data_IF_244341966569
#
_entry.id   IF_244341966569
#
_cell.length_a   1.000
_cell.length_b   1.000
_cell.length_c   1.000
_cell.angle_alpha   90.00
_cell.angle_beta   90.00
_cell.angle_gamma   90.00
#
_symmetry.space_group_name_H-M   'P 1'
#
loop_
_entity.id
_entity.type
_entity.pdbx_description
1 polymer ?
#
# COMPACT_ATOMS: atom_id res chain seq x y z
N UNK A 1 21.44 -0.45 8.31
CA UNK A 1 20.28 -1.72 8.53
C UNK A 1 19.70 -1.59 6.88
N UNK A 2 19.22 -2.32 6.96
CA UNK A 2 18.20 -3.17 5.25
C UNK A 2 16.84 -2.09 6.09
N UNK A 3 16.62 -1.74 4.61
CA UNK A 3 14.99 -1.13 5.12
C UNK A 3 14.18 -1.37 3.58
N UNK A 4 13.17 -1.96 4.38
CA UNK A 4 12.30 -2.42 3.25
C UNK A 4 10.55 -1.82 4.16
N UNK A 5 9.98 -0.71 3.22
CA UNK A 5 8.92 -0.25 3.72
C UNK A 5 7.91 -0.27 2.72
N UNK A 6 6.32 -0.62 3.21
CA UNK A 6 5.40 -1.11 2.36
C UNK A 6 4.53 0.39 1.96
N UNK A 7 3.81 0.18 1.35
CA UNK A 7 2.90 1.11 0.64
C UNK A 7 1.75 0.53 0.59
N UNK A 8 0.12 1.11 1.56
CA UNK A 8 -0.74 0.47 1.28
C UNK A 8 -2.07 1.43 1.27
N UNK A 9 -3.09 1.19 0.01
CA UNK A 9 -4.58 2.32 0.22
C UNK A 9 -4.69 2.20 1.77
N UNK A 10 -5.42 1.23 2.45
CA UNK A 10 -6.18 1.74 3.30
C UNK A 10 -5.01 0.37 4.69
N UNK A 11 -4.63 0.72 5.53
CA UNK A 11 -4.84 -0.27 6.62
C UNK A 11 -6.12 -0.38 7.83
N UNK A 12 -6.81 -1.30 7.41
CA UNK A 12 -8.04 -1.57 8.09
C UNK A 12 -8.06 -2.95 9.06
N UNK A 13 -8.65 -3.05 9.97
CA UNK A 13 -8.74 -4.37 10.79
C UNK A 13 -9.76 -5.18 10.07
N UNK A 14 -9.23 -6.83 9.75
CA UNK A 14 -9.69 -7.38 9.37
C UNK A 14 -10.32 -7.63 8.05
N UNK A 15 -9.78 -6.55 6.65
CA UNK A 15 -9.24 -7.07 5.76
C UNK A 15 -8.06 -8.02 5.14
N UNK A 16 -7.76 -8.44 4.06
CA UNK A 16 -6.98 -9.85 3.64
C UNK A 16 -6.02 -8.54 3.73
N UNK A 17 -5.59 -7.53 2.81
CA UNK A 17 -4.66 -6.95 2.42
C UNK A 17 -3.72 -6.48 4.03
N UNK A 18 -4.68 -6.00 4.28
CA UNK A 18 -4.04 -5.59 5.96
C UNK A 18 -3.38 -5.94 6.43
N UNK A 19 -4.29 -7.48 6.63
CA UNK A 19 -3.51 -8.82 7.04
C UNK A 19 -2.17 -9.16 6.62
N UNK A 20 -1.94 -9.34 5.41
CA UNK A 20 -0.43 -9.24 4.46
C UNK A 20 0.12 -8.45 4.79
N UNK A 21 -0.25 -7.23 5.17
CA UNK A 21 1.16 -5.95 5.00
C UNK A 21 1.64 -6.11 6.71
N UNK A 22 0.66 -6.32 7.97
CA UNK A 22 0.83 -6.68 9.34
C UNK A 22 1.83 -7.98 9.63
N UNK A 23 1.57 -8.87 8.64
CA UNK A 23 2.65 -10.41 8.97
C UNK A 23 3.57 -9.88 8.31
N UNK A 24 4.02 -9.73 7.02
CA UNK A 24 5.20 -9.34 6.37
C UNK A 24 5.97 -8.19 7.42
N UNK A 25 4.85 -7.09 7.57
CA UNK A 25 5.95 -5.91 8.23
C UNK A 25 6.71 -6.85 10.04
N UNK A 26 6.08 -7.34 10.40
CA UNK A 26 6.43 -8.32 11.64
C UNK A 26 8.01 -9.81 10.66
N UNK A 27 7.57 -10.53 10.04
CA UNK A 27 8.08 -11.23 9.19
C UNK A 27 9.71 -10.31 8.62
N UNK A 28 9.67 -9.41 8.34
CA UNK A 28 10.63 -8.36 8.07
C UNK A 28 11.37 -7.55 9.83
N UNK A 29 10.71 -7.19 9.92
CA UNK A 29 11.44 -6.73 11.53
C UNK A 29 11.78 -7.86 12.30
N UNK A 30 11.32 -9.41 12.29
CA UNK A 30 11.63 -10.41 13.28
C UNK A 30 13.21 -10.73 12.26
N UNK A 31 13.62 -10.22 11.24
CA UNK A 31 14.46 -11.01 10.01
C UNK A 31 15.47 -9.73 10.25
N UNK A 32 15.38 -8.71 11.68
CA UNK A 32 16.10 -7.27 11.68
C UNK A 32 16.23 -6.09 10.33
N UNK A 33 15.23 -6.34 9.72
CA UNK A 33 14.61 -5.19 8.68
C UNK A 33 13.98 -3.91 9.25
N UNK A 34 14.16 -3.09 8.91
CA UNK A 34 13.55 -1.80 9.66
C UNK A 34 12.08 -1.56 8.51
N UNK A 35 11.42 -1.40 9.06
CA UNK A 35 9.99 -1.65 8.16
C UNK A 35 8.45 -1.24 8.81
N UNK A 36 8.23 0.58 7.86
CA UNK A 36 7.27 0.86 8.34
C UNK A 36 6.54 0.84 7.63
N UNK A 37 5.37 1.22 7.51
CA UNK A 37 3.67 1.01 6.62
C UNK A 37 3.65 2.52 6.48
N UNK A 38 3.20 2.69 5.37
CA UNK A 38 2.76 4.04 4.99
C UNK A 38 1.41 3.64 4.13
N UNK A 39 0.11 4.75 4.30
CA UNK A 39 -1.29 4.21 4.19
C UNK A 39 -1.80 5.66 4.17
N UNK A 40 -2.81 5.79 3.03
CA UNK A 40 -3.91 6.83 2.79
C UNK A 40 -4.65 6.81 3.83
N UNK A 41 -5.17 5.82 4.34
CA UNK A 41 -6.24 5.26 5.07
C UNK A 41 -5.82 4.62 6.22
N UNK A 42 -5.91 4.76 7.76
CA UNK A 42 -6.18 4.06 8.41
C UNK A 42 -7.07 3.66 9.79
N UNK A 43 -7.30 2.77 9.67
CA UNK A 43 -8.72 2.33 10.95
C UNK A 43 -7.95 2.73 12.07
N UNK A 44 -9.52 3.39 12.78
CA UNK A 44 -8.87 3.88 14.07
C UNK A 44 -8.54 2.77 15.06
N UNK A 45 -8.62 1.73 15.24
CA UNK A 45 -7.97 -0.10 15.89
C UNK A 45 -6.90 0.24 15.55
N UNK A 46 -6.19 0.77 14.72
CA UNK A 46 -4.88 0.68 13.96
C UNK A 46 -3.95 1.70 14.64
N UNK A 47 -4.60 2.53 14.64
CA UNK A 47 -4.18 4.09 15.12
C UNK A 47 -2.63 4.02 15.64
N UNK A 48 -1.41 4.50 14.73
CA UNK A 48 -0.26 4.27 15.35
C UNK A 48 0.96 3.29 14.78
N UNK A 49 -0.11 2.43 13.71
CA UNK A 49 0.69 1.43 12.87
C UNK A 49 0.89 1.61 11.64
N UNK A 50 0.97 2.81 10.97
CA UNK A 50 0.64 2.86 10.26
C UNK A 50 0.77 4.61 9.92
N UNK A 51 2.22 5.44 8.84
CA UNK A 51 2.65 6.48 8.93
C UNK A 51 1.56 7.31 7.56
N UNK A 52 1.34 8.35 7.71
CA UNK A 52 1.03 8.91 6.34
C UNK A 52 1.88 8.68 5.15
N UNK A 53 1.31 8.15 3.89
CA UNK A 53 2.18 8.18 2.70
C UNK A 53 2.54 9.87 1.91
N UNK A 54 2.14 10.15 2.29
CA UNK A 54 2.57 11.76 2.20
C UNK A 54 4.12 12.16 2.69
N UNK A 55 4.36 11.83 4.18
CA UNK A 55 5.59 11.73 4.70
C UNK A 55 6.94 10.62 3.97
N UNK A 56 6.47 9.33 3.11
CA UNK A 56 7.50 8.61 2.42
C UNK A 56 7.96 9.33 1.38
N UNK A 57 9.11 9.44 1.76
CA UNK A 57 10.21 10.59 0.96
C UNK A 57 11.48 9.36 -0.38
N UNK A 58 10.98 8.26 0.08
CA UNK A 58 11.96 7.35 -1.17
C UNK A 58 13.72 7.36 -0.56
N UNK A 59 13.79 7.19 0.58
CA UNK A 59 15.60 6.94 1.05
C UNK A 59 16.65 6.17 0.25
N UNK A 60 17.39 7.03 -0.44
CA UNK A 60 18.18 5.74 -1.39
C UNK A 60 18.62 4.13 -1.12
N UNK A 61 18.97 4.11 -0.01
CA UNK A 61 19.24 2.36 -0.03
C UNK A 61 17.76 1.83 1.16
N UNK A 62 16.47 2.06 0.40
CA UNK A 62 15.31 1.65 0.82
C UNK A 62 14.84 0.77 -0.32
N UNK A 63 14.40 -0.43 -0.09
CA UNK A 63 13.35 -1.17 -0.87
C UNK A 63 11.48 -0.93 -0.68
N UNK A 64 10.67 -1.01 -1.50
CA UNK A 64 9.62 -0.87 -1.32
C UNK A 64 8.59 -1.79 -1.85
N UNK A 65 7.64 -1.88 -1.30
CA UNK A 65 6.47 -3.22 -1.56
C UNK A 65 4.82 -2.21 -1.75
N UNK A 66 4.46 -2.24 -2.67
CA UNK A 66 3.45 -1.59 -3.12
C UNK A 66 2.02 -2.97 -2.88
N UNK A 67 1.39 -2.73 -2.45
CA UNK A 67 -0.07 -3.29 -2.16
C UNK A 67 -0.91 -3.04 -3.02
N UNK A 68 -0.94 -3.47 -4.01
CA UNK A 68 -1.51 -2.68 -5.27
C UNK A 68 -3.51 -3.57 -5.00
N UNK A 69 -4.11 -2.76 -4.56
CA UNK A 69 -5.35 -3.10 -4.98
C UNK A 69 -6.60 -2.11 -5.37
N UNK A 70 -6.01 -0.98 -5.63
CA UNK A 70 -6.60 -0.38 -6.60
C UNK A 70 -5.96 1.37 -6.40
N UNK A 71 -6.74 1.78 -8.04
CA UNK A 71 -6.03 3.15 -8.37
C UNK A 71 -5.90 4.12 -7.50
N UNK A 72 -4.64 4.79 -6.79
CA UNK A 72 -4.94 6.14 -5.95
C UNK A 72 -2.93 6.71 -6.00
N UNK A 73 -3.16 7.88 -5.55
CA UNK A 73 -1.72 8.43 -5.52
C UNK A 73 -0.79 7.80 -4.95
N UNK A 74 -0.61 6.79 -4.83
CA UNK A 74 0.27 5.49 -4.24
C UNK A 74 1.07 5.10 -5.53
N UNK A 75 0.17 5.13 -6.44
CA UNK A 75 0.83 4.50 -7.86
C UNK A 75 1.61 5.76 -8.43
N UNK A 76 1.29 6.80 -8.19
CA UNK A 76 2.41 7.96 -8.67
C UNK A 76 3.75 7.56 -8.18
N UNK A 77 3.40 7.69 -6.66
CA UNK A 77 4.55 7.77 -5.59
C UNK A 77 5.60 6.47 -6.13
N UNK A 78 4.84 5.23 -5.95
CA UNK A 78 5.80 4.18 -6.69
C UNK A 78 6.30 4.63 -8.20
N UNK A 79 5.81 5.08 -8.45
CA UNK A 79 6.15 5.11 -10.30
C UNK A 79 7.37 5.76 -10.12
N UNK A 80 7.38 6.92 -8.49
CA UNK A 80 8.39 8.46 -9.05
C UNK A 80 9.42 8.04 -8.26
N UNK A 81 9.83 6.38 -7.68
CA UNK A 81 10.91 5.89 -7.45
C UNK A 81 11.85 5.05 -7.97
N UNK A 82 12.50 6.19 -9.38
CA UNK A 82 13.06 5.39 -10.10
C UNK A 82 14.51 5.07 -9.35
N UNK A 83 15.36 4.21 -9.79
CA UNK A 83 16.37 3.59 -8.67
C UNK A 83 16.39 2.97 -7.48
N UNK A 84 14.79 2.67 -7.30
CA UNK A 84 14.55 1.97 -5.56
C UNK A 84 14.24 0.56 -6.47
N UNK A 85 14.60 -0.22 -5.48
CA UNK A 85 14.63 -2.01 -5.50
C UNK A 85 12.86 -1.72 -4.97
N UNK A 86 11.93 -2.11 -5.97
CA UNK A 86 10.49 -2.15 -6.18
C UNK A 86 10.11 -3.40 -6.20
N UNK A 87 8.52 -3.97 -5.57
CA UNK A 87 8.21 -5.01 -5.11
C UNK A 87 6.45 -4.68 -5.42
N UNK A 88 6.08 -5.09 -6.60
CA UNK A 88 4.33 -5.01 -6.80
C UNK A 88 3.87 -6.19 -5.89
N UNK A 89 2.99 -5.62 -4.98
CA UNK A 89 1.97 -7.54 -4.58
C UNK A 89 0.57 -6.68 -5.10
N UNK A 90 0.52 -7.49 -6.48
CA UNK A 90 -0.94 -7.36 -6.86
C UNK A 90 -2.39 -8.10 -6.73
N UNK A 91 -3.26 -7.33 -5.99
CA UNK A 91 -4.39 -8.00 -4.75
C UNK A 91 -5.79 -8.07 -5.89
N UNK A 92 -5.43 -8.57 -7.51
CA UNK A 92 -6.69 -8.36 -8.65
C UNK A 92 -7.78 -7.25 -7.99
N UNK A 93 -8.03 -6.34 -9.12
CA UNK A 93 -8.90 -5.74 -9.41
C UNK A 93 -10.18 -6.20 -10.41
N UNK A 94 -10.89 -6.14 -9.11
CA UNK A 94 -12.79 -6.68 -9.49
C UNK A 94 -12.83 -5.57 -10.95
N UNK A 95 -13.60 -6.11 -11.45
CA UNK A 95 -14.09 -5.29 -12.56
C UNK A 95 -15.33 -4.31 -12.64
N UNK A 96 -15.18 -2.75 -12.74
CA UNK A 96 -15.80 -2.28 -12.29
C UNK A 96 -17.32 -1.91 -12.45
N UNK A 97 -17.67 -2.69 -13.35
CA UNK A 97 -19.46 -3.31 -13.39
C UNK A 97 -19.82 -3.75 -12.90
N UNK A 98 -19.05 -4.19 -11.70
CA UNK A 98 -19.85 -5.02 -10.35
C UNK A 98 -20.22 -3.89 -9.37
N UNK A 99 -19.42 -2.73 -9.41
CA UNK A 99 -19.86 -1.58 -8.63
C UNK A 99 -20.70 -0.32 -8.93
N UNK A 100 -20.78 -0.55 -9.99
CA UNK A 100 -21.73 0.77 -10.88
C UNK A 100 -22.94 1.20 -10.00
N UNK A 101 -23.64 2.12 -9.55
CA UNK A 101 -24.75 2.35 -8.87
C UNK A 101 -25.37 1.93 -7.43
N UNK A 102 -23.77 1.36 -7.23
CA UNK A 102 -23.86 1.18 -6.30
C UNK A 102 -22.58 1.82 -5.09
N UNK A 103 -21.45 1.85 -5.67
CA UNK A 103 -20.24 2.90 -5.13
C UNK A 103 -19.89 3.74 -6.42
N UNK A 104 -19.90 4.55 -6.75
CA UNK A 104 -19.53 5.55 -8.10
C UNK A 104 -17.89 5.48 -7.55
N UNK A 105 -17.41 6.03 -6.34
CA UNK A 105 -15.98 6.34 -6.14
C UNK A 105 -15.33 4.78 -6.69
N UNK A 106 -15.27 4.02 -5.95
CA UNK A 106 -15.13 3.11 -6.52
C UNK A 106 -14.85 2.54 -7.73
N UNK A 107 -15.74 3.14 -8.60
CA UNK A 107 -15.24 2.67 -9.73
C UNK A 107 -14.48 3.10 -10.57
N UNK A 108 -14.54 4.82 -10.12
CA UNK A 108 -13.51 5.65 -10.93
C UNK A 108 -12.17 5.14 -10.06
N UNK A 109 -11.76 4.67 -9.39
CA UNK A 109 -10.75 4.23 -8.51
C UNK A 109 -9.93 3.13 -9.12
N UNK A 110 -11.13 2.50 -9.42
CA UNK A 110 -10.78 0.97 -10.22
C UNK A 110 -10.58 1.36 -11.54
N UNK A 111 -11.07 2.12 -12.09
CA UNK A 111 -10.59 2.50 -13.58
C UNK A 111 -9.38 3.24 -14.00
N UNK A 112 -8.96 4.70 -13.17
CA UNK A 112 -7.90 4.85 -12.70
C UNK A 112 -6.68 3.68 -12.29
N UNK A 113 -6.78 2.65 -12.08
CA UNK A 113 -6.52 1.41 -11.55
C UNK A 113 -5.86 0.56 -12.67
N UNK A 114 -6.84 0.67 -13.53
CA UNK A 114 -6.42 -0.05 -15.14
C UNK A 114 -6.10 0.43 -15.66
N UNK A 115 -5.69 1.76 -16.11
CA UNK A 115 -5.11 2.71 -16.98
C UNK A 115 -3.45 2.98 -16.90
#
# INVERSE_FOLDING_TARGET
MKKIHQLVHTLSYGDAISGEVLSLQRCLQDSGVESEIYAINCHPLLKGRSIDYRSFVGEEDCEVILHYSIGSPLNDRYRALEGHQRTLLYHNLTPPEWFMGVNPRIVEDIRVGQA
#
